data_IF_244211399654
#
_entry.id   IF_244211399654
#
_cell.length_a   1.000
_cell.length_b   1.000
_cell.length_c   1.000
_cell.angle_alpha   90.00
_cell.angle_beta   90.00
_cell.angle_gamma   90.00
#
_symmetry.space_group_name_H-M   'P 1'
#
loop_
_entity.id
_entity.type
_entity.pdbx_description
1 polymer ?
#
# COMPACT_ATOMS: atom_id res chain seq x y z
N UNK A 1 17.63 -24.55 0.39
CA UNK A 1 18.03 -23.38 1.40
C UNK A 1 16.51 -22.38 0.75
N UNK A 2 15.83 -22.30 1.34
CA UNK A 2 14.88 -21.15 0.71
C UNK A 2 15.20 -19.54 1.28
N UNK A 3 15.70 -18.75 0.24
CA UNK A 3 16.14 -17.15 1.00
C UNK A 3 14.83 -16.31 1.77
N UNK A 4 15.11 -16.15 2.38
CA UNK A 4 14.38 -15.29 3.20
C UNK A 4 13.91 -14.54 2.76
N UNK A 5 12.32 -13.97 2.85
CA UNK A 5 11.36 -13.17 2.03
C UNK A 5 11.78 -12.29 2.66
N UNK A 6 12.17 -10.83 1.64
CA UNK A 6 12.54 -9.88 1.91
C UNK A 6 11.31 -9.06 2.40
N UNK A 7 11.18 -8.56 4.03
CA UNK A 7 9.75 -7.44 4.24
C UNK A 7 9.99 -6.21 3.43
N UNK A 8 8.74 -6.24 3.23
CA UNK A 8 8.63 -4.20 2.81
C UNK A 8 8.83 -3.39 4.09
N UNK A 9 9.08 -2.38 4.41
CA UNK A 9 9.74 -1.52 4.88
C UNK A 9 8.27 -1.10 6.42
N UNK A 10 7.50 -1.13 5.86
CA UNK A 10 6.16 -1.01 6.79
C UNK A 10 4.90 -1.95 6.50
N UNK A 11 4.01 -2.51 7.74
CA UNK A 11 3.20 -3.35 7.18
C UNK A 11 2.00 -3.04 8.54
N UNK A 12 0.87 -3.63 7.94
CA UNK A 12 -0.44 -3.46 8.87
C UNK A 12 -0.99 -4.76 9.03
N UNK A 13 -1.62 -5.51 10.20
CA UNK A 13 -2.43 -6.55 9.83
C UNK A 13 -4.02 -6.35 9.89
N UNK A 14 -4.53 -6.82 8.80
CA UNK A 14 -6.08 -6.51 8.41
C UNK A 14 -6.48 -8.04 8.60
N UNK A 15 -7.69 -8.39 9.29
CA UNK A 15 -8.68 -9.69 9.39
C UNK A 15 -9.48 -9.68 7.97
N UNK A 16 -9.41 -10.68 7.07
CA UNK A 16 -10.14 -10.89 6.27
C UNK A 16 -11.73 -11.14 6.91
N UNK A 17 -12.38 -9.89 6.56
CA UNK A 17 -13.71 -10.26 7.08
C UNK A 17 -15.06 -10.99 6.01
N UNK A 18 -16.21 -10.86 6.36
CA UNK A 18 -17.47 -11.50 5.99
C UNK A 18 -17.67 -10.93 4.59
N UNK A 19 -17.44 -9.65 4.58
CA UNK A 19 -17.84 -8.26 3.95
C UNK A 19 -16.77 -8.03 2.63
N UNK A 20 -15.76 -9.53 2.98
CA UNK A 20 -14.72 -8.96 2.02
C UNK A 20 -14.80 -9.97 1.20
N UNK A 21 -15.43 -11.35 1.48
CA UNK A 21 -15.71 -12.63 0.72
C UNK A 21 -16.49 -12.21 -0.03
N UNK A 22 -16.46 -13.57 -1.29
CA UNK A 22 -17.08 -13.95 -2.52
C UNK A 22 -17.59 -15.28 -1.95
N UNK A 23 -18.96 -15.58 -2.26
CA UNK A 23 -20.01 -16.98 -2.72
C UNK A 23 -19.23 -17.77 -2.22
N UNK A 24 -17.63 -17.81 -2.78
CA UNK A 24 -17.00 -19.26 -2.09
C UNK A 24 -16.12 -19.30 -0.99
N UNK A 25 -16.82 -18.33 -0.26
CA UNK A 25 -15.72 -17.95 0.67
C UNK A 25 -14.58 -17.29 1.31
N UNK A 26 -13.81 -17.28 -0.18
CA UNK A 26 -12.99 -16.37 -0.18
C UNK A 26 -12.96 -15.25 -0.66
N UNK A 27 -11.56 -14.89 -0.45
CA UNK A 27 -11.43 -12.52 -0.77
C UNK A 27 -11.99 -12.23 -1.88
N UNK A 28 -12.74 -11.36 -2.32
CA UNK A 28 -13.66 -10.96 -3.10
C UNK A 28 -12.33 -10.07 -3.59
N UNK A 29 -12.00 -10.49 -5.25
CA UNK A 29 -10.50 -9.62 -5.36
C UNK A 29 -10.57 -7.80 -5.31
N UNK A 30 -11.53 -6.98 -5.88
CA UNK A 30 -11.60 -6.10 -5.34
C UNK A 30 -11.52 -5.69 -3.37
N UNK A 31 -11.67 -6.19 -2.51
CA UNK A 31 -11.30 -5.91 -1.16
C UNK A 31 -10.27 -5.95 -0.46
N UNK A 32 -9.33 -6.62 -1.65
CA UNK A 32 -7.60 -6.07 -1.59
C UNK A 32 -7.27 -4.50 -1.48
N UNK A 33 -7.94 -3.52 -2.04
CA UNK A 33 -8.06 -1.76 -2.59
C UNK A 33 -8.13 -1.68 -1.32
N UNK A 34 -9.23 -2.23 -0.17
CA UNK A 34 -9.07 -1.58 0.70
C UNK A 34 -7.78 -1.99 1.38
N UNK A 35 -7.43 -2.44 1.75
CA UNK A 35 -6.77 -3.45 2.39
C UNK A 35 -4.78 -2.71 1.90
N UNK A 36 -4.80 -2.64 0.72
CA UNK A 36 -3.93 -1.72 0.43
C UNK A 36 -3.61 -0.80 0.82
N UNK A 37 -4.87 0.25 0.49
CA UNK A 37 -5.43 2.07 1.15
C UNK A 37 -4.66 1.74 2.54
N UNK A 38 -5.26 0.70 3.32
CA UNK A 38 -5.14 1.03 4.93
C UNK A 38 -3.64 1.12 4.83
N UNK A 39 -3.00 0.18 4.40
CA UNK A 39 -1.37 -0.01 4.71
C UNK A 39 -0.58 1.17 4.36
N UNK A 40 -0.75 1.84 3.08
CA UNK A 40 -0.78 3.20 2.52
C UNK A 40 -1.29 4.46 3.83
N UNK A 41 -2.14 4.36 3.91
CA UNK A 41 -2.36 5.31 5.15
C UNK A 41 -1.82 4.91 6.40
N UNK A 42 -1.68 4.01 6.66
CA UNK A 42 -0.69 3.96 8.17
C UNK A 42 0.61 4.02 7.49
N UNK A 43 1.18 3.86 6.51
CA UNK A 43 2.30 4.31 6.28
C UNK A 43 2.72 5.75 6.36
N UNK A 44 1.90 6.49 5.62
CA UNK A 44 1.53 8.00 5.24
C UNK A 44 1.82 8.53 7.44
N UNK A 45 1.21 8.03 7.77
CA UNK A 45 0.60 8.75 9.63
C UNK A 45 2.32 7.93 9.94
N UNK A 46 2.58 7.23 9.61
CA UNK A 46 3.88 6.57 10.23
C UNK A 46 5.20 7.66 10.04
N UNK A 47 4.72 8.27 8.61
CA UNK A 47 5.90 9.35 8.33
C UNK A 47 5.48 10.31 8.99
N UNK A 48 4.30 10.51 9.49
CA UNK A 48 4.16 12.10 10.14
C UNK A 48 3.59 12.55 9.01
N UNK A 49 2.88 11.99 8.43
CA UNK A 49 2.15 12.92 7.42
C UNK A 49 0.63 11.97 7.08
N UNK A 50 -0.25 12.17 8.81
CA UNK A 50 -1.51 11.94 8.11
C UNK A 50 -2.03 12.73 7.06
N UNK A 51 -3.35 12.24 6.21
CA UNK A 51 -3.53 12.16 4.98
C UNK A 51 -4.77 13.41 5.45
N UNK A 52 -5.48 13.34 5.97
CA UNK A 52 -6.18 14.67 6.82
C UNK A 52 -4.51 16.21 7.14
N UNK A 53 -3.17 15.83 7.36
CA UNK A 53 -2.56 16.50 7.49
C UNK A 53 -2.07 16.73 5.83
N UNK A 54 -1.72 16.00 5.23
CA UNK A 54 -0.66 16.30 3.99
C UNK A 54 -2.08 16.71 3.04
N UNK A 55 -3.43 15.96 2.99
CA UNK A 55 -4.25 16.70 2.12
C UNK A 55 -4.98 17.62 1.76
N UNK A 56 -5.77 17.74 3.29
CA UNK A 56 -6.22 18.71 3.64
C UNK A 56 -5.27 20.17 3.81
N UNK A 57 -4.18 19.91 5.05
CA UNK A 57 -3.96 21.44 5.58
C UNK A 57 -2.56 21.53 4.40
N UNK A 58 -2.15 20.86 3.57
CA UNK A 58 -0.91 20.91 2.99
C UNK A 58 -1.43 20.78 1.45
N UNK A 59 -2.71 20.37 1.10
CA UNK A 59 -2.78 20.48 -0.18
C UNK A 59 -2.17 19.22 -0.96
N UNK A 60 -1.51 18.75 -0.57
CA UNK A 60 -0.97 17.92 -1.73
C UNK A 60 -2.15 16.34 -1.80
N UNK A 61 -2.06 16.78 -3.50
CA UNK A 61 -3.35 15.57 -4.01
C UNK A 61 -2.47 14.70 -4.72
N UNK A 62 -2.68 13.20 -4.55
CA UNK A 62 -1.89 12.30 -4.95
C UNK A 62 -3.25 11.47 -5.89
N UNK A 63 -3.68 11.42 -6.98
CA UNK A 63 -4.81 10.52 -7.79
C UNK A 63 -3.81 9.57 -8.24
N UNK A 64 -4.94 8.69 -8.01
CA UNK A 64 -4.50 7.21 -9.11
C UNK A 64 -3.89 7.01 -10.50
N UNK A 65 -2.84 6.36 -10.87
CA UNK A 65 -2.33 6.62 -12.06
C UNK A 65 -2.51 5.22 -12.82
N UNK A 66 -1.66 4.60 -12.03
CA UNK A 66 -1.70 2.85 -12.84
C UNK A 66 -1.94 2.25 -11.29
N UNK A 67 -2.19 0.87 -11.64
CA UNK A 67 -2.65 -0.17 -10.16
C UNK A 67 -2.48 -1.09 -10.84
N UNK A 68 -1.61 -2.64 -10.47
CA UNK A 68 -1.60 -3.85 -11.20
C UNK A 68 -1.13 -4.54 -9.75
N UNK A 69 -2.27 -5.68 -10.10
CA UNK A 69 -2.11 -6.93 -8.58
C UNK A 69 -1.62 -7.79 -9.31
N UNK A 70 -1.51 -8.86 -8.73
CA UNK A 70 -1.21 -10.51 -9.29
C UNK A 70 -1.49 -11.05 -8.07
N UNK A 71 -2.39 -12.17 -8.24
CA UNK A 71 -2.93 -13.08 -6.62
C UNK A 71 -2.30 -14.25 -7.22
N UNK A 72 -1.80 -14.68 -6.10
CA UNK A 72 -1.41 -15.89 -5.83
C UNK A 72 -1.87 -17.05 -5.08
N UNK A 73 -2.48 -16.85 -3.97
CA UNK A 73 -3.63 -17.60 -4.01
C UNK A 73 -4.47 -16.90 -2.65
N UNK A 74 -5.45 -17.93 -2.74
CA UNK A 74 -7.25 -17.29 -2.61
C UNK A 74 -6.72 -17.17 -0.58
N UNK A 75 -7.39 -16.00 -0.54
CA UNK A 75 -7.62 -15.80 0.96
C UNK A 75 -8.70 -16.07 1.55
N UNK A 76 -8.40 -16.28 2.94
CA UNK A 76 -10.03 -17.02 3.28
C UNK A 76 -10.52 -16.08 4.24
N UNK A 77 -11.83 -16.06 4.90
CA UNK A 77 -12.86 -15.67 5.87
C UNK A 77 -11.87 -15.99 7.11
N UNK A 78 -12.09 -15.46 7.97
CA UNK A 78 -11.10 -15.20 9.22
C UNK A 78 -9.60 -15.07 9.10
N UNK A 79 -8.97 -15.18 8.22
CA UNK A 79 -7.62 -15.05 7.77
C UNK A 79 -6.76 -13.58 8.45
N UNK A 80 -6.04 -14.14 9.24
CA UNK A 80 -5.50 -12.05 9.54
C UNK A 80 -4.35 -12.29 8.51
N UNK A 81 -4.18 -11.31 7.58
CA UNK A 81 -3.32 -11.00 6.51
C UNK A 81 -2.19 -9.88 6.83
N UNK A 82 -0.66 -10.02 6.84
CA UNK A 82 0.42 -8.99 6.86
C UNK A 82 0.03 -8.56 5.85
N UNK A 83 -0.09 -7.12 5.55
CA UNK A 83 -0.40 -6.29 4.56
C UNK A 83 1.44 -5.30 4.51
N UNK A 84 2.12 -5.64 3.77
CA UNK A 84 3.43 -5.23 3.44
C UNK A 84 3.63 -3.93 2.33
N UNK A 85 4.19 -2.77 2.81
CA UNK A 85 3.87 -1.82 1.65
C UNK A 85 5.84 -0.93 2.29
N UNK A 86 6.50 -0.31 0.95
CA UNK A 86 7.08 0.37 0.56
C UNK A 86 7.30 1.36 -0.17
N UNK A 87 7.86 2.20 -0.67
CA UNK A 87 8.53 3.04 -1.68
C UNK A 87 9.07 2.74 -2.40
N UNK A 88 9.08 2.07 -3.79
CA UNK A 88 9.17 1.72 -4.86
C UNK A 88 10.45 2.40 -5.77
N UNK A 89 9.47 3.93 -5.52
CA UNK A 89 10.33 4.71 -6.38
C UNK A 89 9.76 6.48 -6.51
N UNK A 90 10.55 7.33 -6.17
CA UNK A 90 10.18 8.79 -6.13
C UNK A 90 10.10 9.33 -7.07
N UNK A 91 9.62 9.54 -7.74
CA UNK A 91 9.77 10.74 -9.37
C UNK A 91 9.67 11.94 -8.80
N UNK A 92 9.75 12.81 -10.41
CA UNK A 92 9.60 13.83 -10.09
C UNK A 92 8.21 14.58 -9.39
N UNK A 93 7.37 14.14 -10.04
CA UNK A 93 5.60 13.87 -10.26
C UNK A 93 5.37 13.17 -9.24
N UNK A 94 5.42 11.74 -8.94
CA UNK A 94 4.96 10.73 -8.93
C UNK A 94 5.76 10.33 -8.01
N UNK A 95 4.76 9.10 -7.24
CA UNK A 95 5.15 7.76 -6.62
C UNK A 95 4.88 6.46 -6.82
N UNK A 96 5.79 5.77 -6.56
CA UNK A 96 5.23 4.30 -6.53
C UNK A 96 5.64 3.32 -5.65
N UNK A 97 4.26 2.96 -5.09
CA UNK A 97 4.10 2.09 -3.81
C UNK A 97 4.65 0.33 -4.24
N UNK A 98 4.79 -0.30 -3.44
CA UNK A 98 5.04 -1.92 -3.34
C UNK A 98 4.16 -2.22 -2.41
N UNK A 99 3.41 -3.30 -2.85
CA UNK A 99 2.56 -4.02 -1.66
C UNK A 99 3.21 -5.61 -1.78
N UNK A 100 3.18 -6.17 -0.62
CA UNK A 100 2.86 -7.92 -0.82
C UNK A 100 2.33 -8.44 0.27
N UNK A 101 1.35 -9.20 0.31
CA UNK A 101 0.12 -9.63 1.20
C UNK A 101 1.22 -11.03 1.47
N UNK A 102 0.78 -11.09 2.79
CA UNK A 102 1.02 -12.77 3.23
C UNK A 102 0.07 -13.00 4.10
N UNK A 103 -0.26 -14.25 4.35
CA UNK A 103 -1.27 -14.94 5.55
C UNK A 103 -0.34 -14.92 6.47
N UNK A 104 -0.57 -14.09 7.79
CA UNK A 104 -0.04 -13.86 9.15
C UNK A 104 -0.10 -15.46 10.21
N UNK A 105 0.46 -15.83 10.76
CA UNK A 105 0.49 -16.87 11.54
C UNK A 105 1.48 -17.93 12.11
N UNK A 106 1.10 -19.34 12.68
CA UNK A 106 1.95 -19.85 12.51
C UNK A 106 2.33 -20.69 11.19
N UNK A 107 3.70 -21.27 11.08
CA UNK A 107 4.24 -21.80 10.19
C UNK A 107 4.66 -20.88 8.93
N UNK A 108 4.91 -21.37 7.81
CA UNK A 108 5.31 -20.63 6.72
C UNK A 108 4.47 -19.21 6.06
N UNK A 109 5.19 -18.43 5.79
CA UNK A 109 3.97 -17.47 5.20
C UNK A 109 3.42 -17.79 3.62
N UNK A 110 2.16 -17.82 3.79
CA UNK A 110 1.84 -18.01 2.40
C UNK A 110 1.89 -16.79 1.79
N UNK A 111 1.99 -16.55 0.77
CA UNK A 111 1.89 -15.59 -0.73
C UNK A 111 0.35 -15.51 -1.17
N UNK A 112 -0.06 -14.24 -1.14
CA UNK A 112 -1.34 -13.90 -1.54
C UNK A 112 -1.95 -13.30 -2.10
N UNK A 113 -1.13 -12.00 -2.37
CA UNK A 113 -1.03 -10.76 -3.50
C UNK A 113 0.32 -10.25 -3.93
N UNK A 114 0.53 -9.64 -4.65
CA UNK A 114 1.76 -8.47 -4.53
C UNK A 114 0.86 -7.59 -5.48
N UNK A 115 1.00 -6.12 -5.44
CA UNK A 115 0.53 -5.00 -5.64
C UNK A 115 2.02 -4.00 -5.89
N UNK A 116 1.50 -3.04 -7.40
CA UNK A 116 2.14 -1.75 -7.40
C UNK A 116 1.24 -0.99 -7.92
N UNK A 117 1.21 0.33 -6.97
CA UNK A 117 0.61 1.83 -7.86
C UNK A 117 0.97 2.94 -7.71
N UNK A 118 1.00 3.58 -8.89
CA UNK A 118 1.57 4.58 -8.80
C UNK A 118 0.38 5.67 -8.83
N UNK A 119 1.14 6.92 -8.08
CA UNK A 119 -0.07 8.08 -7.83
C UNK A 119 1.04 9.08 -8.19
N UNK A 120 0.54 10.42 -8.84
CA UNK A 120 0.95 11.52 -9.60
C UNK A 120 0.43 12.81 -8.61
N UNK A 121 1.80 13.66 -8.15
CA UNK A 121 0.97 14.80 -7.05
C UNK A 121 0.25 15.73 -8.58
N UNK A 122 -0.80 16.65 -8.08
CA UNK A 122 -0.93 17.44 -8.98
C UNK A 122 -2.04 18.75 -8.28
N UNK A 123 -2.09 19.47 -8.89
CA UNK A 123 -2.26 20.99 -7.97
C UNK A 123 -4.46 20.38 -8.21
N UNK A 124 -4.78 20.72 -6.76
CA UNK A 124 -6.23 20.90 -6.53
C UNK A 124 -6.78 21.23 -7.46
N UNK A 125 -6.86 22.19 -7.75
CA UNK A 125 -7.70 22.87 -8.68
C UNK A 125 -7.64 22.80 -10.06
N UNK A 126 -6.85 22.61 -10.76
CA UNK A 126 -6.40 22.67 -12.34
C UNK A 126 -6.05 21.24 -12.38
N UNK A 127 -5.83 20.31 -11.54
CA UNK A 127 -5.71 18.78 -11.59
C UNK A 127 -4.36 18.64 -12.60
N UNK A 128 -3.39 19.32 -12.50
CA UNK A 128 -2.46 19.46 -13.44
C UNK A 128 -1.51 18.86 -12.83
N UNK A 129 -0.08 18.26 -13.36
CA UNK A 129 0.80 17.45 -12.53
C UNK A 129 1.82 18.68 -11.96
N UNK A 130 2.25 18.39 -10.60
CA UNK A 130 3.17 19.74 -9.94
C UNK A 130 4.34 18.54 -9.66
N UNK A 131 5.39 19.25 -9.03
CA UNK A 131 6.45 18.28 -8.19
C UNK A 131 5.77 18.12 -6.75
N UNK A 132 6.53 17.44 -6.80
CA UNK A 132 6.25 16.31 -5.32
C UNK A 132 6.88 17.50 -4.28
N UNK A 133 6.53 17.95 -3.21
CA UNK A 133 6.62 18.78 -2.12
C UNK A 133 8.19 17.81 -1.49
N UNK A 134 9.27 18.55 -1.19
CA UNK A 134 10.23 18.05 -0.75
C UNK A 134 10.10 17.38 0.91
N UNK A 135 8.82 18.04 1.66
CA UNK A 135 8.21 16.99 2.71
C UNK A 135 7.51 15.99 2.91
N UNK A 136 6.91 15.63 1.43
CA UNK A 136 6.57 14.60 1.27
C UNK A 136 7.51 13.39 1.03
N UNK A 137 9.12 13.90 0.23
CA UNK A 137 10.02 12.76 -0.03
C UNK A 137 10.76 12.66 0.93
N UNK A 138 11.18 13.91 1.88
CA UNK A 138 11.54 13.88 3.09
C UNK A 138 11.00 12.45 4.14
N UNK A 139 9.84 12.91 4.26
CA UNK A 139 9.18 11.58 5.41
C UNK A 139 9.05 10.25 4.66
N UNK A 140 8.53 10.09 3.68
CA UNK A 140 8.90 8.96 3.00
C UNK A 140 9.99 8.46 2.77
N UNK A 141 11.59 8.99 3.15
CA UNK A 141 12.75 8.58 2.81
C UNK A 141 12.92 6.86 3.68
N UNK A 142 12.39 7.14 4.98
CA UNK A 142 12.87 5.93 5.68
C UNK A 142 11.95 4.35 5.14
N UNK A 143 10.68 5.27 4.43
CA UNK A 143 10.05 4.03 3.88
C UNK A 143 10.59 3.12 2.43
N UNK A 144 12.11 3.94 1.90
CA UNK A 144 12.11 3.82 0.43
C UNK A 144 12.58 1.82 0.51
N UNK A 145 12.04 1.25 -0.08
CA UNK A 145 12.79 -0.01 -0.46
C UNK A 145 14.19 -0.04 -1.01
N UNK A 146 14.83 -0.98 -0.12
CA UNK A 146 16.18 -0.71 -0.29
C UNK A 146 17.26 0.11 0.51
N UNK A 147 16.70 1.09 0.94
CA UNK A 147 17.12 2.07 1.62
C UNK A 147 17.83 2.28 2.71
#
# INVERSE_FOLDING_TARGET
>A
MTQPVERLPFAVAERVRWSDCDPLGIIFYGSFVRMFEAAEHEMFRAAGLPYEVMRVQRHVQLPRKAFAVEFHSPAQMDELLDIQVGVAKIGTTSLTFRFEVYRSGDGAPLHRASATLTVVCVDKESITKRPLPDFVKEALAPFVIGA
#
